data_IF_709796419664
#
_entry.id   IF_709796419664
#
_cell.length_a   1.000
_cell.length_b   1.000
_cell.length_c   1.000
_cell.angle_alpha   90.00
_cell.angle_beta   90.00
_cell.angle_gamma   90.00
#
_symmetry.space_group_name_H-M   'P 1'
#
loop_
_entity.id
_entity.type
_entity.pdbx_description
1 polymer ?
#
# COMPACT_ATOMS: atom_id res chain seq x y z
N UNK A 1 -51.23 14.46 28.35
CA UNK A 1 -52.00 15.64 30.05
C UNK A 1 -51.28 15.00 30.93
N UNK A 2 -50.55 15.82 31.61
CA UNK A 2 -50.01 16.04 32.94
C UNK A 2 -48.75 16.72 32.83
N UNK A 3 -49.13 18.27 33.18
CA UNK A 3 -48.08 18.92 33.54
C UNK A 3 -47.26 18.94 35.01
N UNK A 4 -46.48 19.19 34.84
CA UNK A 4 -45.66 19.24 35.75
C UNK A 4 -44.68 20.62 35.84
N UNK A 5 -45.36 21.54 36.33
CA UNK A 5 -44.36 22.99 36.50
C UNK A 5 -43.13 23.50 38.14
N UNK A 6 -42.08 23.53 37.16
CA UNK A 6 -41.41 24.45 38.62
C UNK A 6 -40.57 25.45 38.49
N UNK A 7 -40.82 26.18 39.40
CA UNK A 7 -40.49 27.51 39.19
C UNK A 7 -39.16 27.63 38.92
N UNK A 8 -39.08 29.14 38.22
CA UNK A 8 -38.05 30.00 38.39
C UNK A 8 -37.13 30.52 39.45
N UNK A 9 -35.73 30.43 39.36
CA UNK A 9 -34.72 30.38 40.25
C UNK A 9 -33.94 31.39 39.49
N UNK A 10 -33.79 33.19 39.32
CA UNK A 10 -32.58 33.49 38.67
C UNK A 10 -31.66 33.17 39.48
N UNK A 11 -30.78 33.06 39.39
CA UNK A 11 -28.75 33.00 39.62
C UNK A 11 -28.16 33.55 39.28
N UNK A 12 -28.38 34.77 39.65
CA UNK A 12 -26.96 35.89 39.33
C UNK A 12 -25.65 35.14 39.34
N UNK A 13 -24.81 34.48 38.18
CA UNK A 13 -23.56 34.08 38.21
C UNK A 13 -22.30 34.86 37.64
N UNK A 14 -21.95 35.37 38.43
CA UNK A 14 -20.24 36.14 38.17
C UNK A 14 -19.76 36.17 36.84
N UNK A 15 -19.37 37.01 36.02
CA UNK A 15 -18.16 37.49 35.19
C UNK A 15 -16.98 37.24 35.51
N UNK A 16 -16.55 36.10 35.18
CA UNK A 16 -14.90 35.57 35.30
C UNK A 16 -14.36 35.99 33.89
N UNK A 17 -13.62 37.56 34.42
CA UNK A 17 -12.76 38.16 33.23
C UNK A 17 -11.68 36.91 32.75
N UNK A 18 -11.42 37.10 31.29
CA UNK A 18 -11.08 36.05 30.87
C UNK A 18 -9.38 37.10 30.61
N UNK A 19 -8.41 36.14 31.11
CA UNK A 19 -7.19 36.32 30.55
C UNK A 19 -6.87 36.14 29.84
N UNK A 20 -6.03 37.26 29.03
CA UNK A 20 -5.79 36.45 27.32
C UNK A 20 -4.23 35.37 27.95
N UNK A 21 -4.68 34.45 27.24
CA UNK A 21 -3.45 33.53 26.88
C UNK A 21 -2.19 34.10 25.91
N UNK A 22 -1.09 35.23 26.26
CA UNK A 22 -0.23 35.30 25.71
C UNK A 22 0.56 34.30 24.97
N UNK A 23 0.07 34.05 23.91
CA UNK A 23 1.07 33.05 23.11
C UNK A 23 2.80 33.69 23.17
N UNK A 24 3.24 32.81 23.82
CA UNK A 24 5.17 32.95 23.92
C UNK A 24 5.28 32.75 22.53
N UNK A 25 5.17 33.57 21.42
CA UNK A 25 6.38 33.61 20.52
C UNK A 25 7.57 33.44 20.41
N UNK A 26 7.79 31.98 20.55
CA UNK A 26 9.06 31.59 20.19
C UNK A 26 9.89 32.17 19.06
N UNK A 27 10.67 32.58 19.19
CA UNK A 27 12.01 33.01 18.10
C UNK A 27 12.56 32.15 17.40
N UNK A 28 11.92 32.14 15.84
CA UNK A 28 11.60 31.34 15.60
C UNK A 28 13.05 31.94 14.35
N UNK A 29 14.33 30.95 13.87
CA UNK A 29 15.53 31.41 13.55
C UNK A 29 14.90 31.77 12.16
N UNK A 30 15.48 32.47 11.27
CA UNK A 30 14.81 33.01 10.55
C UNK A 30 15.21 31.88 9.19
N UNK A 31 14.13 31.00 8.71
CA UNK A 31 13.83 30.03 7.97
C UNK A 31 14.90 30.37 6.57
N UNK A 32 16.55 30.11 6.25
CA UNK A 32 16.77 30.54 5.17
C UNK A 32 16.01 30.09 4.18
N UNK A 33 15.70 31.44 3.11
CA UNK A 33 15.21 31.08 1.47
C UNK A 33 15.83 30.17 0.70
N UNK A 34 16.78 30.48 0.81
CA UNK A 34 17.73 29.82 -0.52
C UNK A 34 19.59 29.38 0.22
N UNK A 35 19.73 28.56 0.15
CA UNK A 35 21.18 27.73 0.86
C UNK A 35 21.87 26.92 -0.49
N UNK A 36 23.41 27.63 -0.24
CA UNK A 36 24.17 26.87 -1.07
C UNK A 36 25.04 25.88 -1.06
N UNK A 37 24.92 24.61 -1.76
CA UNK A 37 25.04 23.28 -1.19
C UNK A 37 26.67 23.68 -2.18
N UNK A 38 27.66 23.49 -1.51
CA UNK A 38 29.18 24.02 -1.54
C UNK A 38 30.49 22.97 -1.39
N UNK A 39 29.96 21.73 -1.05
CA UNK A 39 30.54 21.03 -0.23
C UNK A 39 31.57 20.18 -1.11
N UNK A 40 30.84 19.59 -2.66
CA UNK A 40 31.91 18.94 -3.24
C UNK A 40 32.07 19.64 -4.43
N UNK A 41 32.08 20.88 -4.38
CA UNK A 41 32.27 22.02 -5.35
C UNK A 41 33.42 21.35 -6.68
N UNK A 42 34.57 20.81 -6.25
CA UNK A 42 35.33 20.39 -6.99
C UNK A 42 35.60 19.47 -8.39
N UNK A 43 34.07 19.09 -8.43
CA UNK A 43 33.66 17.69 -9.31
C UNK A 43 32.77 18.52 -10.10
N UNK A 44 31.77 19.86 -9.30
CA UNK A 44 30.53 19.99 -10.23
C UNK A 44 30.48 21.57 -9.21
N UNK A 45 29.63 22.41 -10.33
CA UNK A 45 29.18 23.46 -9.80
C UNK A 45 27.97 23.63 -8.88
N UNK A 46 28.37 24.90 -7.49
CA UNK A 46 27.45 24.62 -6.12
C UNK A 46 25.99 24.41 -6.59
N UNK A 47 24.99 24.03 -6.09
CA UNK A 47 23.98 23.88 -6.50
C UNK A 47 23.08 24.92 -5.02
N UNK A 48 22.29 26.18 -6.13
CA UNK A 48 21.32 26.83 -5.63
C UNK A 48 20.30 25.91 -4.80
N UNK A 49 19.93 25.73 -3.76
CA UNK A 49 18.95 25.15 -3.38
C UNK A 49 17.63 26.32 -2.23
N UNK A 50 16.63 26.25 -3.43
CA UNK A 50 15.59 27.07 -3.04
C UNK A 50 15.03 26.62 -1.95
N UNK A 51 15.81 26.34 -0.99
CA UNK A 51 14.74 26.05 0.45
C UNK A 51 13.65 26.10 0.99
N UNK A 52 12.93 27.96 0.72
CA UNK A 52 11.49 28.52 0.59
C UNK A 52 11.12 27.53 -0.34
N UNK A 53 10.85 27.68 -1.36
CA UNK A 53 10.11 26.98 -1.68
C UNK A 53 9.88 25.74 -1.43
N UNK A 54 11.26 24.96 -0.73
CA UNK A 54 10.87 23.27 -0.65
C UNK A 54 10.34 23.21 0.28
N UNK A 55 10.12 24.03 1.65
CA UNK A 55 9.53 24.24 3.00
C UNK A 55 7.90 24.52 2.63
N UNK A 56 7.87 25.54 1.41
CA UNK A 56 6.73 25.53 1.26
C UNK A 56 5.49 24.41 1.00
N UNK A 57 6.31 23.64 -0.21
CA UNK A 57 5.85 22.24 -0.67
C UNK A 57 6.11 21.14 0.25
N UNK A 58 6.82 21.45 1.28
CA UNK A 58 6.67 20.04 2.24
C UNK A 58 5.22 20.70 3.19
N UNK A 59 4.86 21.90 3.57
CA UNK A 59 3.78 21.70 4.39
C UNK A 59 2.55 20.96 3.78
N UNK A 60 2.12 20.68 2.27
CA UNK A 60 1.63 20.01 2.35
C UNK A 60 1.23 18.28 2.65
N UNK A 61 2.63 18.10 3.12
CA UNK A 61 2.37 16.70 3.64
C UNK A 61 3.23 16.74 5.09
N UNK A 62 4.49 15.95 5.68
CA UNK A 62 4.90 16.17 7.28
C UNK A 62 5.57 17.27 7.69
N UNK A 63 5.62 18.51 6.47
CA UNK A 63 6.62 19.66 7.18
C UNK A 63 7.59 19.71 7.10
N UNK A 64 8.17 20.26 7.69
CA UNK A 64 9.89 20.11 7.92
C UNK A 64 10.24 18.70 8.20
N UNK A 65 9.65 17.54 8.51
CA UNK A 65 10.35 16.51 8.83
C UNK A 65 10.56 15.59 7.77
N UNK A 66 9.82 16.40 6.22
CA UNK A 66 9.92 15.28 5.18
C UNK A 66 11.49 15.60 4.60
N UNK A 67 12.23 16.25 5.03
CA UNK A 67 13.98 16.75 5.28
C UNK A 67 14.17 16.30 6.49
N UNK A 68 13.60 16.92 7.04
CA UNK A 68 14.61 16.49 8.35
C UNK A 68 14.42 16.02 9.22
N UNK A 69 15.29 15.06 9.35
CA UNK A 69 15.05 13.81 10.64
C UNK A 69 16.14 14.41 11.95
N UNK A 70 15.74 13.64 13.14
CA UNK A 70 16.21 13.23 14.55
C UNK A 70 16.84 15.65 14.65
N UNK A 71 16.24 16.17 14.45
CA UNK A 71 16.22 17.51 15.23
C UNK A 71 15.88 17.68 16.40
N UNK A 72 16.62 18.37 16.75
CA UNK A 72 16.14 19.28 18.09
C UNK A 72 15.21 19.66 18.40
N UNK A 73 14.85 20.12 19.82
CA UNK A 73 13.38 20.84 19.54
C UNK A 73 13.91 22.15 19.38
N UNK A 74 14.83 22.48 19.51
CA UNK A 74 15.28 24.28 19.55
C UNK A 74 15.80 24.75 18.32
N UNK A 75 16.57 23.79 17.68
CA UNK A 75 16.75 24.11 16.10
C UNK A 75 16.81 23.08 15.03
N UNK A 76 17.12 23.31 14.09
CA UNK A 76 17.15 22.27 12.58
C UNK A 76 18.36 22.48 12.46
N UNK A 77 19.37 21.26 12.17
CA UNK A 77 21.00 21.42 11.94
C UNK A 77 20.73 20.88 10.07
N UNK A 78 22.34 21.58 9.74
CA UNK A 78 21.63 21.22 8.11
C UNK A 78 22.52 19.77 8.32
N UNK A 79 22.05 19.18 7.24
CA UNK A 79 22.95 17.70 7.10
C UNK A 79 24.42 17.48 7.86
N UNK A 80 25.19 18.41 6.94
CA UNK A 80 26.76 18.32 6.98
C UNK A 80 27.02 18.13 8.93
N UNK A 81 26.15 18.38 9.73
CA UNK A 81 26.60 18.34 11.21
C UNK A 81 26.75 17.13 11.25
N UNK A 82 25.38 16.30 10.83
CA UNK A 82 25.97 15.09 10.88
C UNK A 82 26.31 14.27 10.04
N UNK A 83 26.13 14.05 8.86
CA UNK A 83 26.99 13.35 7.46
C UNK A 83 28.18 14.09 7.16
N UNK A 84 28.99 12.99 7.34
CA UNK A 84 30.39 13.27 6.71
C UNK A 84 30.71 13.15 5.15
N UNK A 85 31.59 14.41 4.88
CA UNK A 85 32.17 14.16 3.59
C UNK A 85 33.25 13.22 3.17
N UNK A 86 33.34 12.34 4.20
CA UNK A 86 34.59 11.57 4.28
C UNK A 86 34.24 10.02 4.02
N UNK A 87 34.52 9.02 3.22
CA UNK A 87 34.23 8.01 3.14
C UNK A 87 35.01 7.24 4.05
N UNK A 88 34.94 7.08 5.33
CA UNK A 88 35.87 6.59 6.13
C UNK A 88 35.06 5.20 6.49
N UNK A 89 33.56 5.00 6.34
CA UNK A 89 32.93 3.58 6.91
C UNK A 89 31.77 3.64 6.25
N UNK A 90 31.40 2.26 5.44
CA UNK A 90 30.08 2.14 4.48
C UNK A 90 28.99 2.33 5.42
N UNK A 91 28.54 3.13 6.32
CA UNK A 91 27.15 3.24 7.44
C UNK A 91 25.99 3.63 6.19
N UNK A 92 25.17 2.54 5.98
CA UNK A 92 24.07 2.96 5.64
C UNK A 92 22.88 3.63 6.07
N UNK A 93 22.73 3.36 7.37
CA UNK A 93 22.15 3.94 8.50
C UNK A 93 22.39 5.76 9.05
N UNK A 94 23.82 5.62 8.37
CA UNK A 94 24.19 7.34 8.42
C UNK A 94 24.87 7.29 7.49
N UNK A 95 24.31 7.52 6.03
CA UNK A 95 25.30 7.66 4.59
C UNK A 95 26.13 9.12 4.89
N UNK A 96 26.93 8.89 3.92
CA UNK A 96 28.12 10.64 3.74
C UNK A 96 26.76 11.80 3.17
N UNK A 97 27.63 12.46 3.48
CA UNK A 97 26.96 14.07 2.88
C UNK A 97 26.12 13.90 1.73
N UNK A 98 26.90 13.36 0.30
CA UNK A 98 26.74 12.57 -0.91
C UNK A 98 25.88 11.95 -0.89
N UNK A 99 25.90 10.60 -0.73
CA UNK A 99 24.52 9.87 -0.31
C UNK A 99 23.27 10.24 0.42
N UNK A 100 23.25 11.29 1.37
CA UNK A 100 22.24 12.12 2.20
C UNK A 100 21.62 12.84 1.34
N UNK A 101 22.24 13.68 0.40
CA UNK A 101 21.74 14.70 -0.71
C UNK A 101 20.93 13.63 -1.71
N UNK A 102 21.58 12.72 -2.64
CA UNK A 102 21.62 12.01 -3.36
C UNK A 102 19.99 10.80 -3.18
N UNK A 103 19.95 10.61 -2.03
CA UNK A 103 19.06 9.78 -1.21
C UNK A 103 17.94 11.01 -1.24
N UNK A 104 17.96 11.76 -0.42
CA UNK A 104 17.09 12.96 -0.31
C UNK A 104 16.30 13.59 -1.57
N UNK A 105 16.60 14.31 -2.34
CA UNK A 105 16.85 15.05 -3.52
C UNK A 105 16.25 14.20 -5.08
N UNK A 106 16.67 12.97 -4.89
CA UNK A 106 16.35 12.49 -5.82
C UNK A 106 15.14 11.46 -6.03
N UNK A 107 14.96 11.03 -4.03
CA UNK A 107 13.53 9.98 -4.29
C UNK A 107 12.21 11.02 -4.56
N UNK A 108 12.79 11.99 -3.94
CA UNK A 108 11.23 12.72 -3.74
C UNK A 108 10.90 12.83 -5.91
N UNK A 109 12.50 13.83 -6.03
CA UNK A 109 12.16 14.28 -7.42
C UNK A 109 11.82 13.08 -8.82
N UNK A 110 12.43 11.69 -8.45
CA UNK A 110 12.21 10.57 -9.06
C UNK A 110 10.65 10.36 -9.72
N UNK A 111 9.76 10.58 -8.78
CA UNK A 111 8.29 10.41 -9.04
C UNK A 111 8.11 11.25 -9.61
N UNK A 112 8.37 12.46 -9.53
CA UNK A 112 7.59 13.59 -10.58
C UNK A 112 8.73 13.69 -11.98
N UNK A 113 9.83 13.72 -12.10
CA UNK A 113 10.75 13.68 -13.36
C UNK A 113 10.97 12.36 -13.63
N UNK A 114 10.30 11.53 -15.16
CA UNK A 114 10.80 11.14 -15.64
C UNK A 114 12.75 10.24 -16.26
N UNK A 115 13.17 11.59 -16.43
CA UNK A 115 14.31 11.31 -16.76
C UNK A 115 15.74 11.88 -15.89
N UNK A 116 16.76 10.86 -14.75
CA UNK A 116 17.73 11.60 -14.16
C UNK A 116 18.86 12.04 -14.98
N UNK A 117 18.63 13.45 -15.21
CA UNK A 117 19.68 14.44 -15.68
C UNK A 117 20.30 14.88 -14.60
N UNK A 118 21.52 14.55 -13.60
CA UNK A 118 22.07 15.14 -13.44
C UNK A 118 22.76 16.67 -13.11
N UNK A 119 22.21 17.24 -14.47
CA UNK A 119 22.53 18.52 -14.95
C UNK A 119 21.49 19.79 -13.97
N UNK A 120 20.57 18.78 -14.17
CA UNK A 120 19.10 19.54 -13.49
C UNK A 120 19.56 20.12 -11.98
N UNK A 121 20.44 19.64 -11.28
CA UNK A 121 20.92 19.86 -10.14
C UNK A 121 22.25 20.57 -9.99
N UNK A 122 23.04 19.97 -10.57
CA UNK A 122 24.46 20.43 -10.55
C UNK A 122 24.60 20.91 -12.05
N UNK A 123 25.49 22.09 -12.35
CA UNK A 123 26.11 21.79 -13.87
C UNK A 123 27.66 21.56 -13.61
N UNK A 124 27.95 20.82 -14.75
CA UNK A 124 29.22 20.17 -14.99
C UNK A 124 30.60 21.54 -15.20
N UNK A 125 31.27 21.38 -14.21
CA UNK A 125 32.72 22.02 -14.59
C UNK A 125 32.97 21.50 -15.59
N UNK A 126 33.43 22.32 -16.72
CA UNK A 126 34.40 22.22 -17.92
C UNK A 126 35.83 21.66 -17.64
N UNK A 127 36.05 20.62 -18.37
CA UNK A 127 37.21 19.32 -18.11
C UNK A 127 38.23 20.70 -18.64
N UNK A 128 39.16 20.51 -17.46
CA UNK A 128 40.66 21.22 -17.78
C UNK A 128 41.25 19.63 -18.00
N UNK A 129 42.01 19.24 -18.82
CA UNK A 129 42.34 18.17 -18.97
C UNK A 129 43.78 17.78 -18.14
N UNK A 130 43.58 17.56 -16.60
CA UNK A 130 44.52 17.22 -15.78
C UNK A 130 44.09 15.82 -15.45
N UNK A 131 45.22 14.84 -15.05
CA UNK A 131 45.11 13.45 -15.02
C UNK A 131 44.17 13.61 -14.37
N UNK A 132 42.95 12.27 -14.57
CA UNK A 132 41.62 12.22 -13.63
C UNK A 132 42.32 10.90 -12.55
N UNK A 133 42.57 11.19 -11.57
CA UNK A 133 42.84 10.21 -10.36
C UNK A 133 41.21 9.48 -10.77
N UNK A 134 41.38 8.28 -10.08
CA UNK A 134 39.66 7.10 -10.31
C UNK A 134 39.32 7.88 -9.50
N UNK A 135 38.01 8.02 -9.25
CA UNK A 135 36.79 9.10 -8.43
C UNK A 135 36.50 7.93 -7.38
N UNK A 136 36.85 8.61 -6.03
CA UNK A 136 36.36 7.25 -4.63
C UNK A 136 34.93 6.95 -5.01
N UNK A 137 34.49 5.79 -5.08
CA UNK A 137 33.27 5.11 -5.02
C UNK A 137 32.46 5.25 -4.12
N UNK A 138 31.75 6.20 -3.79
CA UNK A 138 30.53 6.21 -2.42
C UNK A 138 29.80 5.20 -2.44
N UNK A 139 30.22 4.31 -1.57
CA UNK A 139 29.01 2.92 -1.85
C UNK A 139 27.30 3.38 -0.87
N UNK A 140 27.68 4.80 -0.34
CA UNK A 140 26.01 5.12 0.06
C UNK A 140 25.57 6.01 -0.64
N UNK A 141 26.02 6.07 -1.90
CA UNK A 141 25.46 7.33 -3.06
C UNK A 141 24.69 5.92 -3.73
N UNK A 142 23.61 6.57 -4.25
CA UNK A 142 22.33 5.27 -5.04
C UNK A 142 22.59 5.73 -6.48
N UNK A 143 23.28 7.12 -7.30
CA UNK A 143 23.40 7.63 -8.84
C UNK A 143 24.16 6.11 -9.46
N UNK A 144 23.27 5.33 -10.37
CA UNK A 144 24.02 4.37 -11.20
C UNK A 144 23.94 3.13 -10.19
N UNK A 145 23.63 2.81 -9.01
CA UNK A 145 23.42 1.42 -8.28
C UNK A 145 21.60 1.21 -8.35
N UNK A 146 21.24 -0.13 -8.99
CA UNK A 146 20.67 -0.84 -9.47
C UNK A 146 20.29 -1.16 -7.75
N UNK A 147 19.36 -1.54 -7.17
CA UNK A 147 18.94 -2.05 -5.61
C UNK A 147 18.67 -3.84 -6.19
N UNK A 148 19.68 -4.50 -5.84
CA UNK A 148 19.15 -5.75 -6.00
C UNK A 148 18.20 -6.37 -5.90
N UNK A 149 17.22 -7.26 -6.76
CA UNK A 149 16.37 -8.23 -6.75
C UNK A 149 15.43 -8.22 -5.21
N UNK A 150 14.81 -7.91 -4.52
CA UNK A 150 14.73 -8.23 -3.09
C UNK A 150 13.86 -9.70 -3.57
N UNK A 151 14.36 -10.19 -2.58
CA UNK A 151 13.36 -11.46 -2.46
C UNK A 151 12.91 -11.59 -0.93
N UNK A 152 11.18 -11.85 -1.89
CA UNK A 152 10.04 -11.79 -0.80
C UNK A 152 10.40 -12.93 -0.44
N UNK A 153 9.90 -13.42 1.03
CA UNK A 153 10.24 -14.56 1.68
C UNK A 153 8.16 -15.15 1.21
N UNK A 154 8.82 -16.29 1.05
CA UNK A 154 6.92 -17.18 1.05
C UNK A 154 5.96 -16.61 1.97
N UNK A 155 6.40 -17.07 3.46
CA UNK A 155 5.97 -17.06 5.01
C UNK A 155 6.89 -16.35 5.89
N UNK A 156 5.72 -16.27 6.99
CA UNK A 156 6.53 -15.92 8.06
C UNK A 156 5.85 -16.71 9.13
N UNK A 157 6.43 -17.43 9.65
CA UNK A 157 5.52 -17.94 11.05
C UNK A 157 6.20 -17.49 12.63
N UNK A 158 5.29 -17.03 13.20
CA UNK A 158 5.47 -16.45 14.66
C UNK A 158 4.66 -17.14 15.53
N UNK A 159 5.56 -17.68 16.46
CA UNK A 159 5.17 -18.27 17.73
C UNK A 159 4.89 -17.11 19.08
N UNK A 160 3.67 -17.77 19.50
CA UNK A 160 2.99 -16.87 20.21
C UNK A 160 3.18 -17.17 21.97
N UNK A 161 2.53 -16.82 22.59
CA UNK A 161 2.57 -17.17 24.28
C UNK A 161 0.84 -17.64 24.68
N UNK A 162 0.26 -17.05 23.19
CA UNK A 162 -1.31 -17.06 23.31
C UNK A 162 -1.69 -18.38 23.14
N UNK A 163 -2.26 -18.63 24.75
CA UNK A 163 -2.92 -20.43 24.91
C UNK A 163 -3.78 -21.34 23.88
N UNK A 164 -5.23 -20.08 23.41
CA UNK A 164 -5.56 -20.67 22.47
C UNK A 164 -5.20 -21.20 21.04
N UNK A 165 -4.06 -20.21 20.64
CA UNK A 165 -3.62 -20.43 19.52
C UNK A 165 -1.81 -19.61 19.36
N UNK A 166 -1.01 -21.04 19.49
CA UNK A 166 0.46 -20.07 19.14
C UNK A 166 1.01 -20.28 17.98
N UNK A 167 0.35 -20.28 16.78
CA UNK A 167 1.23 -19.79 15.57
C UNK A 167 0.27 -18.76 15.08
N UNK A 168 0.89 -17.29 14.33
CA UNK A 168 0.28 -16.77 13.58
C UNK A 168 1.06 -17.30 12.20
N UNK A 169 0.93 -17.38 11.13
CA UNK A 169 0.89 -17.54 9.92
C UNK A 169 1.14 -16.25 9.47
N UNK A 170 2.16 -15.64 8.57
CA UNK A 170 1.53 -14.47 7.74
C UNK A 170 2.22 -15.06 6.32
N UNK A 171 1.38 -14.28 5.47
CA UNK A 171 1.92 -15.12 3.84
C UNK A 171 2.11 -14.09 3.17
N UNK A 172 3.70 -13.58 3.51
CA UNK A 172 4.38 -12.86 2.90
C UNK A 172 3.96 -12.43 1.44
N UNK A 173 4.45 -13.46 1.19
CA UNK A 173 4.27 -13.20 -0.63
C UNK A 173 2.52 -13.01 -1.38
N UNK A 174 1.82 -13.66 -0.36
CA UNK A 174 0.59 -13.39 -1.02
C UNK A 174 -0.23 -11.89 -0.39
N UNK A 175 0.47 -11.51 0.29
CA UNK A 175 0.34 -9.83 0.56
C UNK A 175 0.93 -9.21 -0.33
N UNK A 176 2.27 -9.41 -1.23
CA UNK A 176 2.87 -8.20 -2.59
C UNK A 176 1.98 -9.36 -3.44
N UNK A 177 1.99 -10.39 -3.39
CA UNK A 177 1.80 -10.73 -5.14
C UNK A 177 0.77 -11.21 -5.41
N UNK A 178 -0.68 -11.48 -4.59
CA UNK A 178 -2.07 -11.57 -4.72
C UNK A 178 -2.85 -10.56 -4.34
N UNK A 179 -2.42 -9.88 -2.96
CA UNK A 179 -3.07 -8.63 -2.53
C UNK A 179 -2.90 -7.56 -3.07
N UNK A 180 -1.31 -7.11 -3.89
CA UNK A 180 -0.83 -6.22 -4.37
C UNK A 180 -0.53 -5.08 -3.29
N UNK A 181 -0.23 -5.18 -2.29
CA UNK A 181 0.07 -4.52 -1.49
C UNK A 181 1.96 -3.91 -2.13
N UNK A 182 2.38 -2.85 -1.44
CA UNK A 182 3.51 -2.11 -1.91
C UNK A 182 4.17 -2.29 0.00
N UNK A 183 5.69 -2.57 -0.32
CA UNK A 183 6.64 -2.26 0.52
C UNK A 183 6.41 -1.73 1.59
N UNK A 184 6.27 -0.30 1.19
CA UNK A 184 6.10 0.78 2.19
C UNK A 184 4.71 0.77 2.73
N UNK A 185 3.67 0.20 2.55
CA UNK A 185 2.67 0.02 3.01
C UNK A 185 2.54 -1.01 4.31
N UNK A 186 3.46 -1.57 4.42
CA UNK A 186 4.31 -2.65 5.62
C UNK A 186 5.69 -1.98 6.44
N UNK A 187 6.36 -1.78 5.89
CA UNK A 187 7.77 -1.16 6.07
C UNK A 187 7.76 0.27 5.83
N UNK A 188 7.24 1.29 6.23
CA UNK A 188 6.77 2.37 5.88
C UNK A 188 8.45 3.56 7.39
N UNK A 189 8.04 2.68 8.76
CA UNK A 189 9.33 2.66 9.24
C UNK A 189 10.75 2.17 9.25
N UNK A 190 10.98 1.75 7.93
CA UNK A 190 12.32 0.98 7.97
C UNK A 190 13.30 1.98 7.64
N UNK A 191 14.44 1.68 7.24
CA UNK A 191 15.49 2.74 6.67
C UNK A 191 16.36 1.63 5.68
N UNK A 192 17.45 1.69 4.85
CA UNK A 192 18.65 0.47 3.95
C UNK A 192 19.18 -0.64 4.99
N UNK A 193 19.53 0.54 6.09
CA UNK A 193 20.27 -0.67 7.03
C UNK A 193 19.35 -1.57 7.61
N UNK A 194 18.04 -1.44 7.40
CA UNK A 194 17.62 -2.80 8.34
C UNK A 194 17.56 -3.72 7.32
N UNK A 195 17.35 -3.73 6.01
CA UNK A 195 17.61 -4.93 4.79
C UNK A 195 19.15 -5.04 4.69
N UNK A 196 20.03 -3.94 4.27
CA UNK A 196 21.36 -4.34 3.90
C UNK A 196 22.42 -4.65 5.28
N UNK A 197 22.06 -4.88 6.10
CA UNK A 197 23.09 -5.07 7.57
C UNK A 197 22.50 -5.83 8.34
N UNK A 198 21.46 -6.53 8.19
CA UNK A 198 20.79 -7.47 8.33
C UNK A 198 20.56 -7.56 10.01
N UNK A 199 21.18 -6.65 10.81
CA UNK A 199 21.10 -6.60 12.21
C UNK A 199 21.38 -5.72 12.82
N UNK A 200 20.22 -4.42 13.06
CA UNK A 200 20.15 -3.73 14.56
C UNK A 200 18.37 -3.38 14.15
N UNK A 201 17.72 -4.86 15.23
CA UNK A 201 16.91 -4.94 15.95
C UNK A 201 16.91 -3.42 16.54
N UNK A 202 17.11 -2.39 16.54
CA UNK A 202 16.83 -1.65 18.09
C UNK A 202 15.45 -2.52 18.70
N UNK A 203 15.38 -3.02 19.47
CA UNK A 203 14.40 -3.95 20.11
C UNK A 203 13.81 -2.56 20.54
N UNK A 204 12.52 -2.39 20.41
CA UNK A 204 11.93 -1.51 21.21
C UNK A 204 12.22 -1.92 22.48
N UNK A 205 12.43 -1.09 23.85
CA UNK A 205 12.67 -1.29 25.04
C UNK A 205 10.84 -1.56 25.47
N UNK A 206 10.16 -2.06 25.29
CA UNK A 206 8.86 -2.77 26.18
C UNK A 206 8.03 -3.58 24.85
N UNK A 207 7.84 -4.67 25.41
CA UNK A 207 6.73 -5.67 24.93
C UNK A 207 4.99 -5.23 24.96
N UNK A 208 5.13 -3.86 24.33
CA UNK A 208 3.88 -3.77 24.15
C UNK A 208 2.73 -4.75 23.12
N UNK A 209 1.59 -5.30 23.80
CA UNK A 209 0.93 -6.13 22.67
C UNK A 209 0.77 -5.22 21.43
N UNK A 210 0.68 -4.16 21.36
CA UNK A 210 -0.04 -3.32 20.25
C UNK A 210 1.00 -3.34 19.32
N UNK A 211 2.21 -3.29 19.37
CA UNK A 211 3.70 -3.15 18.87
C UNK A 211 3.94 -3.82 17.44
N UNK A 212 3.69 -5.03 17.97
CA UNK A 212 3.02 -6.39 16.92
C UNK A 212 1.95 -7.05 15.65
N UNK A 213 1.00 -6.22 16.71
CA UNK A 213 -0.05 -5.86 16.08
C UNK A 213 -0.70 -5.17 15.30
N UNK A 214 -0.13 -3.68 15.60
CA UNK A 214 -0.32 -2.78 15.08
C UNK A 214 -0.28 -2.63 13.11
N UNK A 215 0.91 -2.88 12.66
CA UNK A 215 0.81 -3.18 11.21
C UNK A 215 -0.19 -4.24 10.77
N UNK A 216 -0.42 -5.41 11.68
CA UNK A 216 -1.54 -5.86 10.92
C UNK A 216 -2.93 -5.58 10.95
N UNK A 217 -3.30 -4.35 12.61
CA UNK A 217 -4.32 -4.00 12.90
C UNK A 217 -4.91 -2.58 11.89
N UNK A 218 -3.67 -2.14 11.09
CA UNK A 218 -4.46 -1.27 10.44
C UNK A 218 -5.38 -1.68 9.47
N UNK A 219 -5.24 -2.84 8.89
CA UNK A 219 -5.93 -3.57 7.61
C UNK A 219 -6.69 -4.79 8.42
N UNK A 220 -6.58 -5.49 8.98
CA UNK A 220 -7.47 -6.90 9.49
C UNK A 220 -7.74 -5.85 11.03
N UNK A 221 -9.02 -6.07 11.10
CA UNK A 221 -10.16 -6.00 11.77
C UNK A 221 -10.10 -6.97 13.03
N UNK A 222 -10.17 -6.68 14.53
CA UNK A 222 -9.90 -7.21 15.78
C UNK A 222 -11.04 -6.72 16.91
N UNK A 223 -11.97 -5.64 16.31
CA UNK A 223 -12.72 -4.92 17.61
C UNK A 223 -13.00 -6.13 18.80
N UNK A 224 -13.18 -7.34 18.54
CA UNK A 224 -14.14 -8.05 19.44
C UNK A 224 -12.74 -9.68 19.83
N UNK A 225 -12.75 -10.24 20.89
CA UNK A 225 -11.66 -10.68 21.30
C UNK A 225 -12.03 -12.49 20.81
N UNK A 226 -13.16 -12.69 19.80
CA UNK A 226 -13.86 -14.02 19.88
C UNK A 226 -12.97 -13.85 18.50
N UNK A 227 -12.49 -12.77 17.71
CA UNK A 227 -11.39 -12.87 16.22
C UNK A 227 -10.46 -12.91 16.60
N UNK A 228 -9.81 -13.35 17.72
CA UNK A 228 -7.84 -13.49 18.07
C UNK A 228 -7.85 -14.98 17.34
N UNK A 229 -8.75 -15.95 16.93
CA UNK A 229 -8.34 -16.76 16.86
C UNK A 229 -8.14 -16.98 15.25
N UNK A 230 -8.46 -15.88 14.17
CA UNK A 230 -8.14 -15.66 13.10
C UNK A 230 -6.84 -15.83 12.72
N UNK A 231 -5.75 -14.95 13.32
CA UNK A 231 -4.73 -15.03 13.16
C UNK A 231 -4.00 -15.97 14.37
N UNK A 232 -4.58 -16.54 15.18
CA UNK A 232 -4.08 -17.16 16.45
C UNK A 232 -4.34 -18.58 16.19
N UNK A 233 -3.62 -19.47 15.68
CA UNK A 233 -4.30 -20.49 15.45
C UNK A 233 -3.61 -21.90 15.85
N UNK A 234 -3.82 -23.11 16.11
CA UNK A 234 -2.85 -24.44 16.34
C UNK A 234 -1.85 -25.26 15.56
N UNK A 235 -2.46 -24.64 14.11
CA UNK A 235 -1.72 -24.71 12.89
C UNK A 235 -1.21 -23.48 12.23
N UNK A 236 0.14 -24.00 11.27
CA UNK A 236 -0.17 -22.95 10.09
C UNK A 236 -1.42 -22.71 9.62
N UNK A 237 -1.93 -21.45 9.40
CA UNK A 237 -3.28 -21.44 8.43
C UNK A 237 -2.74 -21.33 6.66
N UNK A 238 -3.74 -22.32 6.25
CA UNK A 238 -3.48 -22.26 4.61
C UNK A 238 -3.15 -20.56 4.07
N UNK A 239 -2.96 -20.63 2.83
CA UNK A 239 -2.96 -19.30 2.25
C UNK A 239 -4.64 -18.92 1.30
N UNK A 240 -4.48 -18.39 0.96
CA UNK A 240 -6.11 -18.08 0.02
C UNK A 240 -6.16 -18.96 -1.04
N UNK A 241 -7.48 -19.51 -0.76
CA UNK A 241 -8.02 -19.98 -2.25
C UNK A 241 -9.16 -19.61 -2.37
N UNK A 242 -10.29 -19.61 -3.68
CA UNK A 242 -11.52 -19.45 -3.53
C UNK A 242 -12.67 -20.58 -3.15
N UNK A 243 -11.80 -21.36 -3.60
CA UNK A 243 -12.06 -22.85 -2.92
C UNK A 243 -12.85 -23.20 -1.57
N UNK A 244 -11.56 -22.45 -0.67
CA UNK A 244 -12.23 -22.21 0.78
C UNK A 244 -13.57 -21.35 0.64
N UNK A 245 -13.92 -20.06 -0.10
CA UNK A 245 -14.86 -19.41 -0.09
C UNK A 245 -15.95 -19.62 -0.30
N UNK A 246 -16.61 -20.82 -0.82
CA UNK A 246 -17.99 -21.01 -1.02
C UNK A 246 -18.31 -20.85 -2.62
N UNK A 247 -17.23 -20.22 -2.77
CA UNK A 247 -17.23 -19.93 -4.61
C UNK A 247 -16.07 -20.46 -5.22
N UNK A 248 -15.86 -21.48 -5.54
CA UNK A 248 -14.54 -22.24 -6.01
C UNK A 248 -14.57 -20.90 -8.29
N UNK A 249 -13.89 -20.41 -8.17
CA UNK A 249 -13.19 -20.01 -9.36
C UNK A 249 -13.18 -21.38 -10.77
N UNK A 250 -13.98 -21.34 -11.46
CA UNK A 250 -13.99 -22.21 -12.64
C UNK A 250 -12.93 -21.88 -13.81
N UNK A 251 -12.63 -22.46 -14.92
CA UNK A 251 -11.47 -22.26 -15.85
C UNK A 251 -11.34 -20.51 -16.59
N UNK A 252 -12.32 -20.70 -16.41
CA UNK A 252 -12.16 -18.93 -17.31
C UNK A 252 -12.46 -18.01 -16.57
N UNK A 253 -12.54 -18.13 -15.07
CA UNK A 253 -12.26 -16.96 -13.77
C UNK A 253 -11.12 -17.38 -13.11
N UNK A 254 -10.23 -18.47 -13.33
CA UNK A 254 -9.04 -18.48 -12.18
C UNK A 254 -8.17 -17.77 -12.39
N UNK A 255 -8.06 -16.99 -13.75
CA UNK A 255 -6.85 -16.41 -13.65
C UNK A 255 -6.99 -14.78 -13.78
N UNK A 256 -8.40 -14.55 -13.18
CA UNK A 256 -8.70 -13.27 -13.46
C UNK A 256 -8.07 -12.66 -12.30
N UNK A 257 -7.67 -11.25 -12.82
CA UNK A 257 -7.43 -10.56 -10.92
C UNK A 257 -8.10 -10.21 -10.19
N UNK A 258 -7.98 -9.72 -9.42
CA UNK A 258 -9.18 -9.96 -8.17
C UNK A 258 -9.99 -8.22 -8.52
N UNK A 259 -9.91 -7.12 -8.98
CA UNK A 259 -10.09 -6.07 -9.34
C UNK A 259 -10.98 -6.61 -10.50
N UNK A 260 -11.41 -7.40 -11.31
CA UNK A 260 -11.96 -7.99 -12.16
C UNK A 260 -13.80 -8.26 -11.59
N UNK A 261 -13.76 -8.75 -10.63
CA UNK A 261 -14.86 -8.58 -9.67
C UNK A 261 -15.13 -8.06 -8.29
N UNK A 262 -14.04 -7.88 -7.56
CA UNK A 262 -13.80 -7.02 -6.26
C UNK A 262 -13.59 -5.66 -6.46
N UNK A 263 -14.19 -4.60 -5.96
CA UNK A 263 -14.04 -3.69 -6.23
C UNK A 263 -12.50 -2.75 -5.32
N UNK A 264 -11.75 -1.91 -5.63
CA UNK A 264 -10.53 -1.91 -5.35
C UNK A 264 -10.65 -1.38 -4.50
N UNK A 265 -11.48 -1.48 -2.81
CA UNK A 265 -10.98 -1.14 -2.05
C UNK A 265 -11.20 -2.29 -1.13
N UNK A 266 -9.95 -2.08 0.41
CA UNK A 266 -9.72 -2.61 1.01
C UNK A 266 -9.85 -2.84 2.09
N UNK A 267 -10.77 -3.57 3.13
CA UNK A 267 -10.29 -5.39 2.85
C UNK A 267 -11.23 -6.05 1.89
N UNK A 268 -11.46 -6.85 0.80
CA UNK A 268 -12.22 -7.48 0.19
C UNK A 268 -13.20 -8.12 0.47
N UNK A 269 -14.71 -7.69 0.49
CA UNK A 269 -16.31 -7.70 0.84
C UNK A 269 -16.43 -8.76 0.00
N UNK A 270 -16.97 -9.64 0.63
CA UNK A 270 -18.17 -11.04 -0.11
C UNK A 270 -18.37 -10.10 -1.17
N UNK A 271 -19.12 -10.94 -2.39
CA UNK A 271 -19.85 -10.66 -3.24
C UNK A 271 -20.80 -11.55 -3.35
N UNK A 272 -22.20 -10.91 -3.75
CA UNK A 272 -23.17 -11.84 -4.61
C UNK A 272 -22.84 -12.79 -5.48
N UNK A 273 -22.86 -13.98 -5.23
CA UNK A 273 -22.43 -14.80 -6.78
C UNK A 273 -23.51 -15.29 -8.09
N UNK A 274 -24.49 -14.10 -7.92
CA UNK A 274 -25.30 -14.19 -9.15
C UNK A 274 -24.40 -13.36 -10.12
N UNK A 275 -24.27 -14.12 -11.58
CA UNK A 275 -23.55 -13.71 -12.84
C UNK A 275 -23.39 -12.15 -12.93
N UNK A 276 -24.92 -11.50 -12.91
CA UNK A 276 -25.02 -9.98 -13.51
C UNK A 276 -24.04 -9.48 -12.53
N UNK A 277 -23.75 -9.67 -11.49
CA UNK A 277 -23.01 -8.26 -10.30
C UNK A 277 -21.50 -8.30 -11.10
N UNK A 278 -21.32 -9.01 -12.14
CA UNK A 278 -19.40 -9.10 -12.25
C UNK A 278 -19.67 -8.48 -13.91
N UNK A 279 -20.94 -9.33 -14.65
CA UNK A 279 -21.31 -9.68 -16.05
C UNK A 279 -22.46 -8.46 -16.11
N UNK A 280 -22.47 -7.39 -16.20
CA UNK A 280 -23.04 -6.01 -16.28
C UNK A 280 -23.90 -5.58 -17.65
N UNK A 281 -23.11 -6.18 -18.72
CA UNK A 281 -23.49 -6.16 -20.14
C UNK A 281 -23.55 -7.34 -21.37
N UNK A 282 -23.84 -8.66 -20.25
CA UNK A 282 -24.09 -9.90 -21.24
C UNK A 282 -25.57 -9.32 -21.85
N UNK A 283 -25.67 -10.10 -23.15
CA UNK A 283 -26.85 -10.32 -23.90
C UNK A 283 -26.87 -11.51 -24.97
N UNK A 284 -27.99 -11.63 -25.77
CA UNK A 284 -27.70 -12.63 -27.16
C UNK A 284 -26.47 -11.93 -28.00
N UNK A 285 -25.80 -12.66 -28.41
CA UNK A 285 -24.42 -12.48 -29.42
C UNK A 285 -23.62 -11.97 -28.64
N UNK A 286 -23.71 -11.75 -27.28
CA UNK A 286 -21.86 -11.38 -27.01
C UNK A 286 -21.53 -12.39 -25.27
N UNK A 287 -22.47 -13.18 -25.14
CA UNK A 287 -22.09 -14.33 -24.25
C UNK A 287 -21.43 -15.22 -25.11
N UNK A 288 -21.05 -16.13 -25.13
CA UNK A 288 -20.26 -17.32 -25.58
C UNK A 288 -20.55 -18.62 -24.92
N UNK A 289 -22.10 -19.33 -25.01
CA UNK A 289 -22.14 -20.71 -24.03
C UNK A 289 -21.08 -21.74 -24.08
N UNK A 290 -20.13 -21.83 -25.34
CA UNK A 290 -19.19 -22.63 -25.18
C UNK A 290 -18.46 -22.43 -23.83
N UNK A 291 -18.16 -21.50 -23.54
CA UNK A 291 -17.58 -21.05 -21.53
C UNK A 291 -18.54 -22.08 -20.39
N UNK A 292 -19.74 -22.43 -20.52
CA UNK A 292 -20.64 -23.48 -19.84
C UNK A 292 -20.28 -24.98 -20.68
N UNK A 293 -19.44 -25.11 -21.56
CA UNK A 293 -19.41 -26.66 -22.32
C UNK A 293 -20.24 -26.86 -23.42
N UNK A 294 -21.23 -26.04 -23.36
CA UNK A 294 -22.63 -26.09 -24.78
C UNK A 294 -22.28 -25.28 -25.74
N UNK A 295 -22.16 -25.38 -27.13
CA UNK A 295 -22.48 -24.71 -28.39
C UNK A 295 -23.74 -24.88 -28.87
N UNK A 296 -24.30 -23.55 -28.63
CA UNK A 296 -26.21 -23.81 -29.21
C UNK A 296 -26.25 -24.08 -30.51
N UNK A 297 -27.09 -24.44 -30.71
CA UNK A 297 -27.34 -24.73 -32.46
C UNK A 297 -28.22 -23.22 -32.58
N UNK A 298 -27.98 -23.08 -34.14
CA UNK A 298 -28.47 -21.79 -34.72
C UNK A 298 -29.93 -21.58 -34.34
N UNK A 299 -30.87 -22.37 -33.95
CA UNK A 299 -32.10 -22.14 -33.41
C UNK A 299 -32.38 -21.55 -31.89
N UNK A 300 -31.41 -22.81 -31.43
CA UNK A 300 -31.47 -21.89 -29.79
C UNK A 300 -30.62 -20.88 -29.68
N UNK A 301 -29.42 -20.25 -30.46
CA UNK A 301 -28.84 -19.17 -30.37
C UNK A 301 -29.57 -17.75 -30.44
N UNK A 302 -30.89 -18.11 -31.04
CA UNK A 302 -31.69 -17.15 -31.67
C UNK A 302 -32.50 -16.54 -30.05
N UNK A 303 -32.62 -17.38 -28.95
CA UNK A 303 -33.22 -16.82 -28.07
C UNK A 303 -32.84 -15.86 -26.80
N UNK A 304 -33.97 -15.31 -26.19
CA UNK A 304 -33.36 -14.48 -25.49
C UNK A 304 -32.83 -15.51 -24.00
N UNK A 305 -32.24 -14.99 -23.32
CA UNK A 305 -31.60 -15.48 -22.33
C UNK A 305 -32.49 -16.05 -20.88
N UNK A 306 -33.40 -15.12 -20.84
CA UNK A 306 -34.86 -15.57 -19.90
C UNK A 306 -35.69 -16.46 -20.86
N UNK A 307 -35.72 -16.61 -21.74
CA UNK A 307 -36.65 -17.77 -22.50
C UNK A 307 -36.11 -19.63 -21.92
N UNK A 308 -34.90 -19.54 -22.21
CA UNK A 308 -34.33 -20.45 -21.16
C UNK A 308 -34.55 -20.52 -19.53
N UNK A 309 -33.27 -19.43 -19.32
CA UNK A 309 -32.81 -19.51 -17.95
C UNK A 309 -34.22 -18.22 -17.26
N UNK A 310 -35.30 -19.16 -16.38
CA UNK A 310 -35.94 -18.28 -15.99
C UNK A 310 -35.91 -17.72 -14.41
N UNK A 311 -36.48 -16.59 -14.58
CA UNK A 311 -35.84 -15.40 -13.55
C UNK A 311 -34.50 -14.97 -13.46
N UNK A 312 -33.84 -15.13 -15.18
CA UNK A 312 -32.57 -15.17 -15.30
C UNK A 312 -31.49 -16.01 -13.98
N UNK A 313 -32.26 -17.11 -13.52
CA UNK A 313 -31.57 -17.91 -12.75
C UNK A 313 -30.31 -18.78 -13.31
N UNK A 314 -29.46 -18.52 -13.91
CA UNK A 314 -28.48 -18.96 -14.57
C UNK A 314 -27.94 -20.48 -13.86
N UNK A 315 -27.82 -20.42 -12.26
CA UNK A 315 -27.35 -21.80 -11.91
C UNK A 315 -28.57 -22.55 -11.69
N UNK A 316 -29.79 -22.72 -11.91
CA UNK A 316 -30.95 -23.65 -11.89
C UNK A 316 -30.48 -24.30 -13.92
N UNK A 317 -30.91 -25.50 -14.08
CA UNK A 317 -31.53 -25.83 -15.07
C UNK A 317 -31.96 -25.24 -15.94
N UNK A 318 -31.75 -25.17 -17.75
CA UNK A 318 -32.71 -24.69 -18.17
C UNK A 318 -33.79 -25.09 -18.43
N UNK A 319 -35.07 -24.07 -18.56
CA UNK A 319 -36.60 -24.88 -18.77
C UNK A 319 -37.05 -25.04 -20.45
N UNK A 320 -36.99 -26.35 -20.33
CA UNK A 320 -37.56 -27.25 -21.94
C UNK A 320 -38.74 -27.41 -21.89
N UNK A 321 -39.59 -27.48 -20.68
CA UNK A 321 -41.26 -27.72 -21.04
C UNK A 321 -42.12 -26.76 -21.05
N UNK A 322 -41.57 -25.40 -21.54
CA UNK A 322 -42.04 -24.17 -22.03
C UNK A 322 -42.56 -24.26 -23.48
N UNK A 323 -41.67 -24.71 -23.85
CA UNK A 323 -41.18 -24.42 -25.85
C UNK A 323 -41.78 -26.57 -26.32
N UNK A 324 -40.97 -27.47 -25.55
CA UNK A 324 -41.22 -28.68 -25.62
C UNK A 324 -41.74 -29.80 -25.31
N UNK A 325 -42.61 -30.58 -25.86
CA UNK A 325 -43.57 -31.83 -25.35
C UNK A 325 -42.54 -32.21 -23.60
N UNK A 326 -43.59 -33.00 -23.10
CA UNK A 326 -43.19 -33.30 -21.27
C UNK A 326 -42.01 -34.24 -21.90
N UNK A 327 -41.51 -34.80 -22.09
CA UNK A 327 -40.66 -35.77 -22.60
C UNK A 327 -38.95 -35.66 -22.93
N UNK A 328 -38.79 -34.17 -23.27
CA UNK A 328 -37.86 -33.01 -23.60
C UNK A 328 -37.12 -32.38 -21.90
N UNK A 329 -36.16 -32.63 -22.05
CA UNK A 329 -35.68 -32.04 -20.76
C UNK A 329 -33.86 -31.89 -20.54
N UNK A 330 -32.97 -31.16 -19.83
CA UNK A 330 -31.65 -30.88 -19.40
C UNK A 330 -31.38 -31.83 -18.52
N UNK A 331 -30.63 -32.43 -18.65
CA UNK A 331 -29.35 -32.80 -19.78
C UNK A 331 -29.49 -33.94 -20.41
N UNK A 332 -30.81 -34.69 -20.74
CA UNK A 332 -30.42 -36.02 -21.62
C UNK A 332 -30.67 -35.20 -22.78
N UNK A 333 -31.49 -33.93 -23.10
CA UNK A 333 -31.54 -33.17 -24.40
C UNK A 333 -31.01 -32.30 -24.74
N UNK A 334 -30.06 -31.35 -25.12
CA UNK A 334 -29.45 -30.63 -24.90
C UNK A 334 -30.08 -29.32 -26.27
N UNK A 335 -29.88 -28.23 -26.18
CA UNK A 335 -30.06 -27.48 -27.04
C UNK A 335 -29.21 -26.80 -27.88
N UNK A 336 -28.14 -27.94 -28.04
CA UNK A 336 -26.79 -27.73 -28.93
C UNK A 336 -26.33 -29.07 -28.82
N UNK A 337 -24.30 -28.65 -29.40
CA UNK A 337 -23.60 -29.91 -28.92
C UNK A 337 -22.62 -29.55 -28.13
N UNK A 338 -22.00 -30.89 -26.99
CA UNK A 338 -21.37 -30.91 -25.87
C UNK A 338 -19.48 -30.29 -26.85
N UNK A 339 -19.00 -28.95 -26.32
CA UNK A 339 -17.75 -28.79 -26.33
C UNK A 339 -16.65 -29.19 -25.08
N UNK A 340 -15.76 -29.31 -25.73
CA UNK A 340 -14.71 -30.23 -24.70
C UNK A 340 -14.09 -29.30 -23.90
#
# INVERSE_FOLDING_TARGET
MKFRLFLMGIGIGLVLTGIPLTAQVVSVQKTPEVVILDQLENIFEPVIFQHGLHADMATMDEGCAVCHHFSPDDRIPPCRECHSIEIEEHDLAKPTLNGAYHRQCLNCHKEWESKEVCETCHARKVEDGGNQKTPLVDKTDIIGVAHPEIHVPEKQIFKTKFKAGKLVTFHHREHIELYQFQCVDCHHQENCSTCHEGIRKIAPLQKKLNVHHDPCLGCHDTETESKCGFCHMKTESPGFSHNLTGWPLNTHHERLPCNACHPADRPLNPLETTCINCHTNWFNGNFDHEVTGLELSDTHVEFECGDCHLDEKFENPPDCASCHDDDVFYPDFLPGEKVE
#
